data_IF_443575620697
#
_entry.id   IF_443575620697
#
_cell.length_a   1.000
_cell.length_b   1.000
_cell.length_c   1.000
_cell.angle_alpha   90.00
_cell.angle_beta   90.00
_cell.angle_gamma   90.00
#
_symmetry.space_group_name_H-M   'P 1'
#
loop_
_entity.id
_entity.type
_entity.pdbx_description
1 polymer ?
#
# COMPACT_ATOMS: atom_id res chain seq x y z
N UNK A 1 20.32 -2.95 10.58
CA UNK A 1 20.28 -1.35 11.09
C UNK A 1 19.22 -1.11 12.66
N UNK A 2 19.99 -0.54 13.62
CA UNK A 2 19.59 -0.07 15.01
C UNK A 2 19.09 1.24 14.57
N UNK A 3 17.82 1.75 15.04
CA UNK A 3 17.04 3.03 14.96
C UNK A 3 17.75 3.57 16.21
N UNK A 4 18.31 5.15 16.43
CA UNK A 4 18.91 5.32 17.69
C UNK A 4 17.25 6.26 17.56
N UNK A 5 16.95 5.58 18.69
CA UNK A 5 15.56 6.26 19.07
C UNK A 5 15.41 7.69 19.82
N UNK A 6 17.26 8.43 20.32
CA UNK A 6 17.13 9.26 20.96
C UNK A 6 16.79 10.82 20.22
N UNK A 7 17.12 10.12 18.64
CA UNK A 7 17.11 11.32 17.76
C UNK A 7 15.39 11.59 17.06
N UNK A 8 14.23 10.68 17.70
CA UNK A 8 13.02 11.09 17.07
C UNK A 8 12.89 11.87 17.79
N UNK A 9 11.44 12.74 17.06
CA UNK A 9 10.45 13.93 17.38
C UNK A 9 10.16 13.43 18.64
N UNK A 10 10.27 14.52 19.68
CA UNK A 10 9.09 14.18 20.87
C UNK A 10 8.12 14.24 20.35
N UNK A 11 7.22 13.35 21.22
CA UNK A 11 5.91 12.64 21.18
C UNK A 11 5.65 11.02 19.60
N UNK A 12 6.59 10.64 19.19
CA UNK A 12 6.56 9.43 18.74
C UNK A 12 6.48 8.44 19.69
N UNK A 13 5.54 7.53 19.41
CA UNK A 13 5.34 6.19 20.50
C UNK A 13 6.39 5.00 19.55
N UNK A 14 7.59 5.03 20.76
CA UNK A 14 8.52 3.68 20.03
C UNK A 14 8.31 2.34 20.65
N UNK A 15 8.06 2.00 19.42
CA UNK A 15 7.67 0.20 19.75
C UNK A 15 8.52 -0.56 21.21
N UNK A 16 8.42 -0.64 22.10
CA UNK A 16 9.08 -1.51 23.24
C UNK A 16 9.73 -2.85 22.97
N UNK A 17 10.47 -3.82 23.53
CA UNK A 17 11.01 -4.97 22.98
C UNK A 17 9.54 -5.64 23.30
N UNK A 18 8.85 -5.19 24.41
CA UNK A 18 7.50 -6.10 25.17
C UNK A 18 6.28 -6.07 24.23
N UNK A 19 6.35 -4.74 24.02
CA UNK A 19 5.69 -4.70 22.57
C UNK A 19 5.56 -5.08 20.85
N UNK A 20 6.62 -5.19 20.65
CA UNK A 20 6.83 -6.05 19.27
C UNK A 20 7.05 -7.53 19.97
N UNK A 21 7.40 -8.36 21.26
CA UNK A 21 7.08 -9.57 21.29
C UNK A 21 5.75 -10.09 21.28
N UNK A 22 4.75 -8.83 21.76
CA UNK A 22 3.11 -9.56 21.84
C UNK A 22 2.80 -9.09 20.38
N UNK A 23 3.38 -8.52 19.21
CA UNK A 23 3.15 -8.39 18.21
C UNK A 23 3.29 -9.39 17.24
N UNK A 24 4.74 -10.02 17.44
CA UNK A 24 4.84 -11.65 16.83
C UNK A 24 4.22 -12.97 17.69
N UNK A 25 3.44 -12.56 18.42
CA UNK A 25 2.29 -13.48 18.92
C UNK A 25 1.43 -14.03 17.53
N UNK A 26 1.27 -12.69 16.73
CA UNK A 26 -0.06 -13.18 16.59
C UNK A 26 0.24 -12.28 15.02
N UNK A 27 1.33 -11.46 14.27
CA UNK A 27 1.59 -11.26 13.08
C UNK A 27 3.04 -11.63 12.69
N UNK A 28 2.99 -11.90 11.41
CA UNK A 28 4.61 -11.88 10.90
C UNK A 28 4.43 -11.18 9.63
N UNK A 29 6.16 -10.63 9.23
CA UNK A 29 5.41 -9.95 8.09
C UNK A 29 7.41 -10.00 7.24
N UNK A 30 7.08 -10.21 5.89
CA UNK A 30 8.10 -10.75 4.73
C UNK A 30 8.04 -9.24 3.91
N UNK A 31 9.36 -9.93 3.30
CA UNK A 31 9.27 -8.89 2.14
C UNK A 31 9.70 -9.43 1.13
N UNK A 32 9.55 -9.11 -0.08
CA UNK A 32 10.64 -9.03 -1.57
C UNK A 32 10.92 -7.87 -2.00
N UNK A 33 12.15 -8.12 -2.70
CA UNK A 33 12.86 -6.92 -3.44
C UNK A 33 11.96 -7.25 -4.83
N UNK A 34 12.39 -6.16 -5.69
CA UNK A 34 12.42 -5.58 -7.17
C UNK A 34 12.40 -6.60 -8.67
N UNK A 35 13.27 -7.89 -7.89
CA UNK A 35 12.96 -9.04 -8.53
C UNK A 35 12.29 -9.64 -8.68
N UNK A 36 11.97 -10.20 -7.41
CA UNK A 36 10.93 -11.05 -6.05
C UNK A 36 9.46 -10.59 -6.91
N UNK A 37 8.99 -9.00 -6.65
CA UNK A 37 8.05 -8.41 -6.82
C UNK A 37 7.79 -8.84 -8.28
N UNK A 38 8.73 -8.36 -9.75
CA UNK A 38 8.45 -8.65 -10.99
C UNK A 38 8.04 -9.82 -11.23
N UNK A 39 8.63 -10.86 -10.76
CA UNK A 39 8.60 -12.97 -10.47
C UNK A 39 7.08 -13.02 -10.25
N UNK A 40 6.47 -12.45 -9.24
CA UNK A 40 4.96 -13.06 -8.28
C UNK A 40 4.17 -12.25 -9.69
N UNK A 41 4.49 -10.48 -10.35
CA UNK A 41 3.71 -10.13 -11.39
C UNK A 41 3.19 -10.94 -12.58
N UNK A 42 4.59 -11.18 -12.30
CA UNK A 42 4.67 -12.33 -14.08
C UNK A 42 3.97 -13.78 -13.76
N UNK A 43 4.21 -14.41 -12.76
CA UNK A 43 3.37 -15.81 -12.29
C UNK A 43 1.72 -15.73 -11.88
N UNK A 44 1.58 -14.40 -11.28
CA UNK A 44 -0.42 -14.30 -11.52
C UNK A 44 -0.91 -14.24 -12.89
N UNK A 45 0.15 -13.37 -13.47
CA UNK A 45 -0.57 -13.48 -15.13
C UNK A 45 -0.36 -14.41 -15.83
N UNK A 46 0.49 -15.56 -15.81
CA UNK A 46 0.79 -16.58 -16.76
C UNK A 46 0.22 -17.78 -15.77
N UNK A 47 -0.15 -17.87 -14.48
CA UNK A 47 -0.65 -19.23 -14.06
C UNK A 47 -2.71 -18.51 -13.76
N UNK A 48 -2.68 -17.55 -13.49
CA UNK A 48 -4.38 -17.12 -13.76
C UNK A 48 -4.88 -16.17 -14.42
N UNK A 49 -4.04 -15.25 -15.14
CA UNK A 49 -4.09 -14.31 -16.16
C UNK A 49 -4.75 -13.40 -15.23
N UNK A 50 -4.30 -13.18 -14.22
CA UNK A 50 -4.79 -11.95 -13.01
C UNK A 50 -3.55 -10.66 -13.18
N UNK A 51 -3.91 -9.97 -13.25
CA UNK A 51 -2.91 -8.27 -13.37
C UNK A 51 -2.92 -8.21 -11.56
N UNK A 52 -1.84 -8.22 -11.28
CA UNK A 52 -1.89 -7.80 -9.73
C UNK A 52 -0.56 -6.60 -10.35
N UNK A 53 -1.05 -5.22 -8.79
CA UNK A 53 -0.04 -4.36 -8.71
C UNK A 53 0.98 -4.71 -7.73
N UNK A 54 1.93 -4.32 -7.73
CA UNK A 54 3.80 -4.22 -7.35
C UNK A 54 2.99 -4.64 -5.64
N UNK A 55 2.09 -3.93 -5.12
CA UNK A 55 1.82 -4.02 -3.77
C UNK A 55 1.34 -5.67 -3.49
N UNK A 56 0.44 -5.36 -4.12
CA UNK A 56 -0.66 -7.10 -4.37
C UNK A 56 0.80 -8.34 -4.67
N UNK A 57 2.01 -8.28 -5.36
CA UNK A 57 2.90 -8.99 -5.76
C UNK A 57 3.71 -9.06 -4.83
N UNK A 58 4.00 -8.14 -3.68
CA UNK A 58 4.46 -8.39 -2.77
C UNK A 58 4.32 -9.44 -1.89
N UNK A 59 2.99 -8.73 -1.45
CA UNK A 59 2.09 -9.85 -0.50
C UNK A 59 1.76 -11.39 -0.95
N UNK A 60 1.81 -11.82 -2.36
CA UNK A 60 1.93 -12.75 -2.90
C UNK A 60 2.86 -14.25 -2.64
N UNK A 61 4.11 -12.82 -2.78
CA UNK A 61 5.70 -13.64 -2.69
C UNK A 61 5.73 -13.87 -1.40
N UNK A 62 5.44 -13.05 -0.41
CA UNK A 62 5.54 -13.72 0.73
C UNK A 62 4.88 -14.49 1.21
N UNK A 63 3.12 -14.46 0.82
CA UNK A 63 2.77 -15.82 1.18
C UNK A 63 2.69 -16.99 0.77
N UNK A 64 2.84 -16.80 -0.75
CA UNK A 64 3.92 -18.48 -1.07
C UNK A 64 5.00 -18.77 -0.58
N UNK A 65 5.82 -18.04 -0.09
CA UNK A 65 7.10 -18.81 1.05
C UNK A 65 6.45 -19.20 2.04
N UNK A 66 5.39 -18.73 2.64
CA UNK A 66 4.70 -19.02 4.32
C UNK A 66 3.76 -20.20 4.35
N UNK A 67 3.41 -20.83 3.37
CA UNK A 67 2.52 -22.07 3.44
C UNK A 67 3.20 -23.25 4.46
N UNK A 68 3.32 -22.74 5.31
CA UNK A 68 3.26 -24.08 6.34
C UNK A 68 1.98 -24.82 6.77
N UNK A 69 1.24 -24.56 6.38
CA UNK A 69 0.13 -25.84 5.81
C UNK A 69 -0.91 -25.31 5.04
N UNK A 70 -0.69 -26.57 3.88
CA UNK A 70 -2.11 -26.05 2.93
C UNK A 70 -3.60 -26.68 3.07
N UNK A 71 -3.60 -26.81 3.79
CA UNK A 71 -5.16 -27.42 4.41
C UNK A 71 -5.90 -25.72 4.47
N UNK A 72 -4.63 -24.38 5.40
CA UNK A 72 -5.69 -23.38 5.49
C UNK A 72 -5.51 -22.83 4.33
N UNK A 73 -6.25 -21.69 3.70
CA UNK A 73 -6.11 -21.09 2.64
C UNK A 73 -5.46 -19.72 3.43
N UNK A 74 -5.16 -19.36 2.16
CA UNK A 74 -4.18 -17.73 2.62
C UNK A 74 -5.04 -16.68 1.88
N UNK A 75 -5.20 -15.89 2.74
CA UNK A 75 -6.02 -15.01 2.22
C UNK A 75 -5.05 -13.43 1.56
N UNK A 76 -4.91 -13.28 0.42
CA UNK A 76 -4.23 -12.13 -0.16
C UNK A 76 -5.17 -10.71 -0.60
N UNK A 77 -4.54 -9.73 -0.09
CA UNK A 77 -5.83 -8.48 -0.14
C UNK A 77 -4.97 -7.88 -1.37
N UNK A 78 -6.38 -7.91 -2.36
CA UNK A 78 -5.40 -6.72 -3.67
C UNK A 78 -5.27 -5.49 -3.19
N UNK A 79 -4.87 -4.62 -2.85
CA UNK A 79 -4.57 -3.50 -2.32
C UNK A 79 -4.85 -2.09 -2.94
N UNK A 80 -4.42 -2.57 -4.53
CA UNK A 80 -4.51 -1.34 -5.58
C UNK A 80 -4.65 -2.14 -6.99
N UNK A 81 -5.19 -1.22 -8.09
CA UNK A 81 -5.46 -1.74 -9.34
C UNK A 81 -4.06 -1.51 -10.12
N UNK A 82 -4.01 -2.18 -11.23
CA UNK A 82 -2.52 -2.75 -11.73
C UNK A 82 -2.18 -1.59 -12.62
N UNK A 83 -3.30 -0.76 -13.07
CA UNK A 83 -3.20 0.21 -14.02
C UNK A 83 -2.79 1.80 -12.94
N UNK A 84 -2.99 1.75 -11.59
CA UNK A 84 -1.80 2.74 -10.97
C UNK A 84 -0.29 2.23 -11.25
N UNK A 85 0.41 1.68 -11.85
CA UNK A 85 1.65 1.11 -12.25
C UNK A 85 1.70 0.35 -12.78
N UNK A 86 1.43 1.00 -14.43
CA UNK A 86 1.19 0.52 -15.52
C UNK A 86 2.89 0.10 -16.18
N UNK A 87 3.74 0.62 -15.87
CA UNK A 87 4.80 0.69 -16.62
C UNK A 87 5.54 -0.19 -15.43
N UNK A 88 5.41 -0.69 -14.51
CA UNK A 88 6.28 -1.67 -13.45
C UNK A 88 5.72 -2.87 -14.19
N UNK A 89 3.95 -3.09 -14.10
CA UNK A 89 3.31 -4.28 -14.52
C UNK A 89 3.91 -4.45 -16.29
N UNK A 90 3.81 -3.50 -16.82
CA UNK A 90 4.26 -4.18 -18.36
C UNK A 90 5.74 -4.71 -18.40
N UNK A 91 6.31 -4.04 -17.36
CA UNK A 91 7.63 -4.41 -17.19
C UNK A 91 8.14 -6.08 -16.72
N UNK A 92 7.23 -6.28 -16.18
CA UNK A 92 7.44 -7.55 -15.37
C UNK A 92 6.47 -8.47 -16.48
N UNK A 93 5.59 -8.23 -16.76
CA UNK A 93 4.69 -9.43 -17.62
C UNK A 93 4.67 -9.26 -19.05
N UNK A 94 5.05 -7.86 -19.71
CA UNK A 94 4.88 -7.34 -20.85
C UNK A 94 3.03 -7.23 -20.94
N UNK A 95 2.46 -7.27 -20.02
CA UNK A 95 1.20 -6.75 -20.44
C UNK A 95 0.80 -5.23 -19.83
N UNK A 96 0.39 -3.97 -20.79
CA UNK A 96 0.14 -2.71 -20.13
C UNK A 96 -1.22 -3.11 -19.44
N UNK A 97 -1.73 -2.71 -17.73
CA UNK A 97 -3.13 -2.76 -17.83
C UNK A 97 -3.65 -1.33 -17.98
N UNK A 98 -4.89 -1.77 -18.24
CA UNK A 98 -6.23 -0.80 -18.87
C UNK A 98 -7.03 -0.31 -17.85
N UNK A 99 -6.84 1.33 -17.62
CA UNK A 99 -8.34 1.94 -16.47
C UNK A 99 -9.42 0.81 -16.64
N UNK A 100 -10.18 0.63 -15.43
CA UNK A 100 -11.47 0.08 -15.40
C UNK A 100 -12.20 0.97 -16.71
N UNK A 101 -13.83 0.51 -17.30
CA UNK A 101 -14.30 1.40 -18.05
C UNK A 101 -14.86 2.78 -17.17
N UNK A 102 -15.39 2.42 -16.08
CA UNK A 102 -15.76 3.33 -15.33
C UNK A 102 -15.19 4.59 -15.05
N UNK A 103 -13.82 4.30 -15.07
CA UNK A 103 -12.54 5.43 -14.80
C UNK A 103 -12.03 6.04 -16.23
N UNK A 104 -12.93 5.74 -17.27
CA UNK A 104 -12.68 6.42 -18.24
C UNK A 104 -12.17 7.83 -18.16
N UNK A 105 -11.76 8.31 -19.03
CA UNK A 105 -10.95 9.35 -18.73
C UNK A 105 -10.65 10.13 -17.65
N UNK A 106 -9.90 9.28 -16.58
CA UNK A 106 -9.54 9.50 -15.25
C UNK A 106 -8.09 10.60 -15.97
N UNK A 107 -7.48 9.61 -16.58
CA UNK A 107 -5.80 10.91 -17.04
C UNK A 107 -5.82 12.00 -17.74
N UNK A 108 -6.69 12.26 -18.09
CA UNK A 108 -7.35 13.77 -18.95
C UNK A 108 -8.02 14.69 -18.00
N UNK A 109 -8.51 13.97 -16.65
CA UNK A 109 -9.32 15.25 -15.93
C UNK A 109 -8.11 16.42 -15.81
N UNK A 110 -8.76 17.38 -15.02
CA UNK A 110 -7.66 18.29 -14.49
C UNK A 110 -7.40 18.00 -12.81
N UNK A 111 -6.65 18.05 -12.43
CA UNK A 111 -6.10 17.80 -11.21
C UNK A 111 -6.18 18.83 -10.34
N UNK A 112 -6.75 18.63 -9.11
CA UNK A 112 -7.39 19.79 -8.14
C UNK A 112 -6.08 19.57 -7.36
N UNK A 113 -5.53 20.13 -6.65
CA UNK A 113 -4.06 20.84 -6.14
C UNK A 113 -3.74 21.73 -5.20
N UNK A 114 -4.06 21.90 -3.83
CA UNK A 114 -3.34 22.67 -3.35
C UNK A 114 -1.99 22.97 -2.71
N UNK A 115 -1.21 23.49 -3.28
CA UNK A 115 0.44 23.94 -2.66
C UNK A 115 -0.20 24.23 -0.94
N UNK A 116 0.70 23.94 -0.38
CA UNK A 116 1.02 24.26 1.07
C UNK A 116 1.90 23.99 1.86
N UNK A 117 2.31 25.03 2.76
CA UNK A 117 3.50 24.66 3.46
C UNK A 117 3.98 23.88 4.10
N UNK A 118 5.03 23.10 4.22
CA UNK A 118 5.59 21.96 5.26
C UNK A 118 5.03 22.59 6.50
N UNK A 119 3.83 22.85 6.95
CA UNK A 119 3.42 22.71 8.58
C UNK A 119 2.04 22.34 8.74
N UNK A 120 2.56 21.25 9.90
CA UNK A 120 1.14 20.41 9.99
C UNK A 120 0.16 20.96 10.70
N UNK A 121 0.06 22.18 11.51
CA UNK A 121 -0.85 22.97 11.54
C UNK A 121 -1.33 24.10 10.50
N UNK A 122 -1.21 24.17 9.86
CA UNK A 122 -1.69 24.85 8.53
C UNK A 122 -2.48 23.79 7.68
N UNK A 123 -1.83 22.42 8.01
CA UNK A 123 -2.90 21.38 6.90
C UNK A 123 -3.47 21.13 7.58
N UNK A 124 -3.87 20.70 8.77
CA UNK A 124 -5.66 20.41 9.93
C UNK A 124 -5.35 21.65 9.47
N UNK A 125 -5.57 22.98 9.49
CA UNK A 125 -6.48 23.85 9.47
C UNK A 125 -6.99 23.62 7.98
N UNK A 126 -6.34 23.70 7.19
CA UNK A 126 -6.89 23.64 5.60
C UNK A 126 -7.73 22.42 5.78
N UNK A 127 -7.61 20.89 5.78
CA UNK A 127 -8.19 19.81 6.54
C UNK A 127 -9.64 19.93 6.92
N UNK A 128 -9.77 20.71 7.94
CA UNK A 128 -10.76 20.87 8.83
C UNK A 128 -11.75 21.49 8.20
N UNK A 129 -11.24 22.74 7.10
CA UNK A 129 -12.05 23.30 6.02
C UNK A 129 -12.75 23.26 5.16
N UNK A 130 -11.93 22.23 4.79
CA UNK A 130 -12.93 21.71 3.18
C UNK A 130 -13.03 20.31 3.48
N UNK A 131 -12.88 19.13 4.62
CA UNK A 131 -13.70 18.14 4.89
C UNK A 131 -14.87 18.05 5.49
N UNK A 132 -15.69 17.41 5.00
CA UNK A 132 -16.77 17.06 5.13
C UNK A 132 -17.68 16.44 6.30
N UNK A 133 -16.44 15.42 7.19
CA UNK A 133 -16.83 15.01 8.10
C UNK A 133 -16.37 16.29 9.27
N UNK A 134 -15.98 17.48 9.20
CA UNK A 134 -15.46 18.22 9.88
C UNK A 134 -16.75 19.80 9.94
N UNK A 135 -17.57 19.68 8.76
CA UNK A 135 -18.33 20.45 8.52
C UNK A 135 -20.07 19.63 9.07
N UNK A 136 -20.16 18.50 9.85
CA UNK A 136 -21.21 17.49 9.63
C UNK A 136 -21.02 17.10 11.41
N UNK A 137 -19.75 17.37 11.98
CA UNK A 137 -19.54 17.53 13.45
C UNK A 137 -19.80 18.87 14.61
N UNK A 138 -20.36 19.97 13.65
CA UNK A 138 -20.57 20.91 14.64
C UNK A 138 -22.49 21.37 14.77
N UNK A 139 -23.03 20.37 14.43
CA UNK A 139 -24.69 19.77 14.53
C UNK A 139 -24.68 18.72 15.96
N UNK A 140 -24.06 18.86 17.16
CA UNK A 140 -23.80 18.06 18.17
C UNK A 140 -24.50 18.97 19.40
#
# INVERSE_FOLDING_TARGET
>A
MSVDVTKLPSGLTVITDAMLAAIREEFDAGRADETETAAAIRAAWREAGDLVDPHTAVALAVADRDISDSAIPNIVLSTAHPAKFPDAVEAACGVRPQLPAWLDGLMTKSEHITVMKNDAADVERFVRSVSRAAKQGVAG
#
